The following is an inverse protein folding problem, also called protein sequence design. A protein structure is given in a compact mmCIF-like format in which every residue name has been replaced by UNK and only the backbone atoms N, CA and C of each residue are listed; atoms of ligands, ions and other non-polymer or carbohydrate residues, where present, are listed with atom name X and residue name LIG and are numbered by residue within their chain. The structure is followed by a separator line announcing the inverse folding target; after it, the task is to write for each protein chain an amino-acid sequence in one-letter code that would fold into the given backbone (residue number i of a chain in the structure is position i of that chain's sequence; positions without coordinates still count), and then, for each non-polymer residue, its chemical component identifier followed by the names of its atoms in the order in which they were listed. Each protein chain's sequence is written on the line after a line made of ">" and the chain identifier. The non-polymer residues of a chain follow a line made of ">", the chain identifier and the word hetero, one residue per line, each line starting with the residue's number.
data_IF_463629559723
#
_entry.id   IF_463629559723
#
_cell.length_a   1.000
_cell.length_b   1.000
_cell.length_c   1.000
_cell.angle_alpha   90.00
_cell.angle_beta   90.00
_cell.angle_gamma   90.00
#
_symmetry.space_group_name_H-M   'P 1'
#
loop_
_entity.id
_entity.type
_entity.pdbx_description
1 polymer ?
#
# COMPACT_ATOMS: atom_id res chain seq x y z
N UNK A 1 -1.36 -0.04 -7.40
CA UNK A 1 -1.37 1.16 -6.20
C UNK A 1 0.40 1.41 -5.97
N UNK A 2 1.10 0.13 -5.90
CA UNK A 2 2.06 0.64 -5.62
C UNK A 2 3.11 1.26 -7.31
N UNK A 3 2.95 1.18 -8.54
CA UNK A 3 3.43 1.50 -9.70
C UNK A 3 2.54 3.06 -9.46
N UNK A 4 1.09 3.63 -9.15
CA UNK A 4 1.02 4.87 -9.04
C UNK A 4 1.70 5.47 -7.81
N UNK A 5 2.15 4.88 -6.95
CA UNK A 5 2.75 5.96 -5.93
C UNK A 5 4.40 5.63 -6.47
N UNK A 6 5.04 5.26 -6.76
CA UNK A 6 6.01 5.24 -7.54
C UNK A 6 5.95 6.61 -8.73
N UNK A 7 5.52 6.40 -9.37
CA UNK A 7 4.96 7.79 -10.46
C UNK A 7 5.08 8.59 -10.07
N UNK A 8 3.91 9.16 -8.63
CA UNK A 8 4.35 10.14 -7.70
C UNK A 8 5.28 10.52 -6.82
N UNK A 9 6.14 9.52 -6.88
CA UNK A 9 7.27 9.72 -6.02
C UNK A 9 6.96 10.04 -4.68
N UNK A 10 6.02 8.98 -4.21
CA UNK A 10 5.41 8.85 -2.85
C UNK A 10 5.94 7.51 -2.06
N UNK A 11 7.09 7.85 -0.92
CA UNK A 11 7.21 6.90 -0.12
C UNK A 11 6.48 5.49 0.41
N UNK A 12 6.66 4.65 -0.23
CA UNK A 12 5.64 3.00 0.32
C UNK A 12 6.20 2.29 0.73
N UNK A 13 5.31 0.78 1.28
CA UNK A 13 6.12 -0.49 1.39
C UNK A 13 5.25 -1.76 1.53
N UNK A 14 5.48 -2.38 1.10
CA UNK A 14 4.73 -3.60 0.10
C UNK A 14 5.16 -4.61 1.25
N UNK A 15 4.12 -4.98 1.75
CA UNK A 15 4.11 -5.99 3.18
C UNK A 15 3.58 -7.35 2.16
N UNK A 16 4.79 -8.23 2.68
CA UNK A 16 4.36 -9.40 2.41
C UNK A 16 4.44 -10.83 3.59
N UNK A 17 3.71 -11.61 3.52
CA UNK A 17 3.27 -12.03 4.40
C UNK A 17 4.42 -13.46 4.36
N UNK A 18 4.97 -13.59 5.92
CA UNK A 18 6.32 -14.79 6.30
C UNK A 18 5.38 -16.12 5.88
N UNK A 19 4.53 -16.36 5.85
CA UNK A 19 4.20 -17.88 5.80
C UNK A 19 3.58 -18.23 7.10
N UNK A 20 3.57 -17.32 8.29
CA UNK A 20 3.05 -17.48 9.71
C UNK A 20 1.71 -16.71 9.84
N UNK A 21 0.78 -16.75 9.17
CA UNK A 21 -0.27 -16.63 8.95
C UNK A 21 -0.94 -18.00 8.29
N UNK A 22 -2.62 -17.19 8.25
CA UNK A 22 -3.83 -18.33 7.14
C UNK A 22 -3.50 -18.05 5.85
N UNK A 23 -2.65 -17.09 5.57
CA UNK A 23 -2.73 -16.97 4.10
C UNK A 23 -1.17 -17.43 3.73
N UNK A 24 -1.01 -18.14 2.40
CA UNK A 24 0.19 -18.69 1.85
C UNK A 24 1.50 -17.41 1.62
N UNK A 25 2.53 -17.77 2.49
CA UNK A 25 3.79 -17.61 2.05
C UNK A 25 3.89 -17.29 0.80
N UNK A 26 4.07 -15.52 0.66
CA UNK A 26 4.97 -14.64 -0.41
C UNK A 26 3.34 -14.03 -0.91
N UNK A 27 2.43 -14.57 -0.07
CA UNK A 27 1.45 -12.76 -0.68
C UNK A 27 1.46 -11.67 -0.66
N UNK A 28 0.89 -10.60 -0.88
CA UNK A 28 1.22 -9.09 -0.88
C UNK A 28 -0.45 -9.30 0.05
N UNK A 29 0.17 -9.03 1.18
CA UNK A 29 -0.97 -8.39 1.91
C UNK A 29 -1.40 -7.40 2.45
N UNK A 30 -0.72 -5.93 2.24
CA UNK A 30 -1.03 -4.98 2.27
C UNK A 30 0.28 -4.07 1.41
N UNK A 31 -0.10 -2.48 1.24
CA UNK A 31 0.57 -1.57 0.76
C UNK A 31 0.38 -0.45 1.49
N UNK A 32 2.05 0.32 2.21
CA UNK A 32 1.35 1.14 2.85
C UNK A 32 1.97 2.43 2.50
N UNK A 33 1.65 3.79 2.01
CA UNK A 33 1.74 4.75 1.77
C UNK A 33 2.05 6.24 2.40
N UNK A 34 3.37 6.60 2.60
CA UNK A 34 3.39 7.89 3.18
C UNK A 34 4.61 7.30 3.91
N UNK A 35 5.25 8.46 4.89
CA UNK A 35 4.06 9.65 4.60
C UNK A 35 4.58 10.72 4.27
N UNK A 36 3.35 11.28 3.77
CA UNK A 36 2.90 12.28 2.95
C UNK A 36 2.20 13.30 2.92
N UNK A 37 1.60 14.48 2.46
CA UNK A 37 0.46 15.06 2.63
C UNK A 37 -0.79 14.14 2.25
N UNK A 38 -1.85 14.55 2.93
CA UNK A 38 -2.67 13.51 3.20
C UNK A 38 -3.23 13.40 1.27
N UNK A 39 -3.45 15.53 1.14
CA UNK A 39 -4.03 15.13 -0.53
C UNK A 39 -3.62 14.53 -1.86
N UNK A 40 -1.94 14.75 -1.33
CA UNK A 40 -1.25 13.11 -2.01
C UNK A 40 -1.65 12.28 -2.37
N UNK A 41 -1.87 11.28 -0.55
CA UNK A 41 -2.34 10.49 -0.55
C UNK A 41 -3.72 10.13 -1.32
N UNK A 42 -4.92 10.86 -1.07
CA UNK A 42 -5.93 10.67 -1.52
C UNK A 42 -6.15 10.51 -2.75
N UNK A 43 -5.30 11.27 -3.62
CA UNK A 43 -5.18 11.23 -4.84
C UNK A 43 -5.22 9.34 -5.39
N UNK A 44 -4.84 8.74 -4.70
CA UNK A 44 -4.02 7.36 -5.21
C UNK A 44 -6.07 6.48 -4.17
N UNK A 45 -5.76 6.88 -2.75
CA UNK A 45 -6.59 6.02 -2.09
C UNK A 45 -7.84 6.32 -2.03
N UNK A 46 -8.28 7.86 -2.16
CA UNK A 46 -9.59 8.12 -1.59
C UNK A 46 -10.64 7.54 -2.45
N UNK A 47 -10.96 6.45 -3.33
CA UNK A 47 -12.12 6.05 -3.56
C UNK A 47 -11.53 4.53 -2.89
N UNK A 48 -11.34 4.46 -2.29
CA UNK A 48 -11.24 2.97 -1.45
C UNK A 48 -11.98 2.73 -0.21
N UNK A 49 -12.67 1.76 0.20
CA UNK A 49 -13.40 1.90 1.39
C UNK A 49 -12.67 1.81 2.51
N UNK A 50 -12.94 2.06 3.40
CA UNK A 50 -12.50 1.82 5.09
C UNK A 50 -13.13 0.48 5.22
N UNK A 51 -11.80 -0.27 5.93
CA UNK A 51 -11.63 -1.58 6.04
C UNK A 51 -13.00 -1.58 6.98
#
# INVERSE_FOLDING_TARGET
>A
LEEAADDLGLPHSLIIDRGLTQIPEGTVTCLGIGPAPAEKIDRLTGKLKLL
#
